data_IF_985306861245
#
_entry.id   IF_985306861245
#
_cell.length_a   1.000
_cell.length_b   1.000
_cell.length_c   1.000
_cell.angle_alpha   90.00
_cell.angle_beta   90.00
_cell.angle_gamma   90.00
#
_symmetry.space_group_name_H-M   'P 1'
#
loop_
_entity.id
_entity.type
_entity.pdbx_description
1 polymer ?
#
# COMPACT_ATOMS: atom_id res chain seq x y z
N UNK A 1 14.90 18.45 -5.31
CA UNK A 1 13.84 18.63 -4.71
C UNK A 1 13.18 17.70 -4.53
N UNK A 2 13.57 17.24 -3.50
CA UNK A 2 13.45 15.47 -3.27
C UNK A 2 12.19 15.38 -2.91
N UNK A 3 11.08 15.07 -3.77
CA UNK A 3 10.07 14.00 -3.68
C UNK A 3 10.32 12.98 -3.11
N UNK A 4 9.76 12.73 -2.18
CA UNK A 4 9.74 11.77 -0.97
C UNK A 4 10.04 10.32 -1.67
N UNK A 5 11.12 9.88 -2.32
CA UNK A 5 11.41 9.06 -3.73
C UNK A 5 11.03 7.87 -2.97
N UNK A 6 11.59 7.78 -1.08
CA UNK A 6 11.22 6.18 -0.41
C UNK A 6 10.18 6.06 0.11
N UNK A 7 9.15 6.94 -0.02
CA UNK A 7 7.93 7.20 0.82
C UNK A 7 6.59 6.55 -0.19
N UNK A 8 6.00 5.43 0.28
CA UNK A 8 5.28 4.37 -0.26
C UNK A 8 3.56 6.25 -0.45
N UNK A 9 3.17 6.08 -1.23
CA UNK A 9 2.23 7.61 -1.54
C UNK A 9 0.82 6.84 -1.77
N UNK A 10 1.06 5.28 -2.76
CA UNK A 10 -0.44 4.64 -2.65
C UNK A 10 -0.39 3.16 -2.85
N UNK A 11 -1.68 2.50 -3.10
CA UNK A 11 -1.60 1.41 -3.43
C UNK A 11 -1.98 0.71 -4.86
N UNK A 12 -0.75 -0.41 -5.29
CA UNK A 12 -1.20 -0.80 -6.33
C UNK A 12 -2.30 -1.49 -6.69
N UNK A 13 -3.25 -2.08 -7.90
CA UNK A 13 -3.97 -2.93 -7.83
C UNK A 13 -3.76 -4.07 -7.47
N UNK A 14 -2.58 -5.07 -6.96
CA UNK A 14 -2.58 -6.33 -6.39
C UNK A 14 -1.99 -6.17 -4.74
N UNK A 15 -2.30 -4.90 -4.06
CA UNK A 15 -2.11 -4.86 -3.18
C UNK A 15 -0.75 -4.11 -2.32
N UNK A 16 0.18 -4.16 -3.45
CA UNK A 16 2.07 -3.43 -3.16
C UNK A 16 1.87 -2.07 -2.94
N UNK A 17 2.52 -1.86 -1.92
CA UNK A 17 2.75 -0.20 -1.77
C UNK A 17 3.13 0.55 -3.11
N UNK A 18 2.78 1.70 -3.53
CA UNK A 18 3.78 2.23 -4.47
C UNK A 18 4.29 3.66 -4.28
N UNK A 19 5.75 3.54 -4.02
CA UNK A 19 6.75 4.83 -3.74
C UNK A 19 6.71 6.01 -4.80
N UNK A 20 7.31 6.85 -4.34
CA UNK A 20 7.31 8.36 -5.02
C UNK A 20 8.00 7.95 -6.26
N UNK A 21 9.12 7.31 -6.20
CA UNK A 21 9.95 6.91 -7.39
C UNK A 21 9.52 5.43 -8.29
N UNK A 22 8.21 4.87 -7.67
CA UNK A 22 7.30 3.92 -8.69
C UNK A 22 7.68 2.34 -8.43
N UNK A 23 8.68 2.01 -7.15
CA UNK A 23 9.17 1.08 -6.91
C UNK A 23 7.65 0.30 -5.83
N UNK A 24 6.75 -1.22 -6.56
CA UNK A 24 6.04 -1.85 -5.98
C UNK A 24 6.79 -2.57 -4.78
N UNK A 25 6.42 -2.44 -3.67
CA UNK A 25 6.70 -3.11 -2.24
C UNK A 25 5.33 -3.95 -1.95
N UNK A 26 5.61 -4.96 -1.43
CA UNK A 26 4.52 -5.85 -0.60
C UNK A 26 4.42 -5.00 0.97
N UNK A 27 3.35 -5.40 1.31
CA UNK A 27 2.51 -5.33 2.73
C UNK A 27 3.15 -3.97 3.42
N UNK A 28 2.99 -3.04 2.45
CA UNK A 28 3.52 -1.74 2.83
C UNK A 28 2.17 -0.86 2.35
N UNK A 29 2.14 0.52 3.55
CA UNK A 29 0.79 1.18 3.36
C UNK A 29 1.07 2.33 3.37
N UNK A 30 0.39 3.67 2.43
CA UNK A 30 0.58 4.92 2.56
C UNK A 30 1.29 5.79 3.60
N UNK A 31 2.38 6.03 3.25
CA UNK A 31 3.31 7.33 4.41
C UNK A 31 4.33 5.93 5.09
N UNK A 32 4.29 4.95 4.88
CA UNK A 32 5.67 4.10 5.06
C UNK A 32 7.05 4.50 4.21
N UNK A 33 8.10 4.52 4.43
CA UNK A 33 9.65 4.65 4.45
C UNK A 33 10.19 3.55 3.80
N UNK A 34 10.65 3.69 2.43
CA UNK A 34 11.25 2.31 2.31
C UNK A 34 12.96 2.73 1.75
N UNK A 35 13.59 2.02 2.73
CA UNK A 35 15.28 2.29 2.55
C UNK A 35 15.45 1.88 1.38
N UNK A 36 16.76 2.24 0.72
CA UNK A 36 17.56 1.64 -0.43
C UNK A 36 17.53 -0.20 -0.13
N UNK A 37 17.81 -0.41 0.99
CA UNK A 37 18.05 -2.18 1.31
C UNK A 37 16.60 -2.53 1.50
N UNK A 38 15.52 -1.76 1.60
CA UNK A 38 14.40 -2.39 1.48
C UNK A 38 14.10 -2.57 2.91
N UNK A 39 14.55 -1.81 4.03
CA UNK A 39 13.91 -1.97 5.57
C UNK A 39 12.90 -1.15 4.85
N UNK A 40 11.66 -1.32 6.00
CA UNK A 40 10.30 -0.60 5.71
C UNK A 40 10.05 0.03 7.44
N UNK A 41 10.35 1.58 7.44
CA UNK A 41 9.39 1.74 8.48
C UNK A 41 7.98 2.18 8.32
N UNK A 42 7.06 1.25 9.35
CA UNK A 42 6.09 1.74 9.19
C UNK A 42 5.55 3.61 9.68
N UNK A 43 4.31 3.55 8.62
CA UNK A 43 3.94 5.17 8.43
C UNK A 43 2.47 5.31 9.17
N UNK A 44 2.09 6.30 8.80
CA UNK A 44 0.42 6.53 9.53
C UNK A 44 -0.56 5.68 9.39
N UNK A 45 -0.72 5.20 8.17
CA UNK A 45 -1.29 4.45 7.55
C UNK A 45 -1.05 2.45 7.57
N UNK A 46 0.07 2.27 8.21
CA UNK A 46 0.21 0.98 8.69
C UNK A 46 -0.30 0.34 10.07
N UNK A 47 -1.07 -0.40 9.88
CA UNK A 47 -1.75 -0.86 11.23
C UNK A 47 -1.16 -2.47 11.18
N UNK A 48 -0.93 -3.22 12.35
CA UNK A 48 -0.72 -4.10 12.89
C UNK A 48 -2.19 -5.10 12.10
N UNK A 49 -2.06 -6.18 11.48
CA UNK A 49 -2.36 -6.76 10.80
C UNK A 49 -3.69 -7.22 12.20
N UNK A 50 -4.77 -7.72 12.35
CA UNK A 50 -5.80 -8.18 13.24
C UNK A 50 -6.42 -9.46 13.48
N UNK A 51 -5.91 -10.13 12.29
CA UNK A 51 -5.67 -11.73 11.83
C UNK A 51 -4.10 -12.04 11.81
N UNK A 52 -4.09 -13.07 13.19
CA UNK A 52 -2.61 -13.75 13.83
C UNK A 52 -2.32 -14.72 12.17
N UNK A 53 -3.19 -14.82 11.36
CA UNK A 53 -2.12 -15.75 10.00
C UNK A 53 -2.29 -14.91 8.98
N UNK A 54 -2.73 -13.69 8.88
CA UNK A 54 -1.83 -12.62 7.58
C UNK A 54 -0.42 -12.71 8.27
N UNK A 55 0.77 -12.76 7.20
CA UNK A 55 0.07 -12.69 5.37
C UNK A 55 0.18 -14.45 4.91
N UNK A 56 0.68 -15.21 6.01
CA UNK A 56 0.42 -16.64 5.37
C UNK A 56 -0.75 -17.40 5.30
N UNK A 57 -1.91 -17.21 5.66
CA UNK A 57 -3.20 -17.94 5.42
C UNK A 57 -3.85 -17.60 3.54
N UNK A 58 -3.28 -16.62 3.47
CA UNK A 58 -4.16 -16.46 2.11
C UNK A 58 -5.10 -16.13 2.08
N UNK A 59 -5.98 -15.76 3.24
CA UNK A 59 -7.61 -15.49 3.44
C UNK A 59 -7.57 -14.16 3.27
N UNK A 60 -7.12 -13.08 3.30
CA UNK A 60 -6.79 -11.62 3.13
C UNK A 60 -5.36 -10.85 2.82
N UNK A 61 -5.71 -9.89 2.25
CA UNK A 61 -4.78 -9.37 1.25
C UNK A 61 -4.20 -7.95 2.17
N UNK A 62 -4.99 -7.51 2.56
CA UNK A 62 -4.75 -5.84 2.77
C UNK A 62 -4.37 -5.12 4.69
N UNK A 63 -4.59 -6.56 5.27
CA UNK A 63 -4.88 -6.16 6.70
C UNK A 63 -3.71 -5.02 7.38
N UNK A 64 -2.82 -5.10 6.46
CA UNK A 64 -1.30 -4.01 7.10
C UNK A 64 -2.10 -2.51 6.53
N UNK A 65 -2.98 -2.13 5.96
CA UNK A 65 -3.71 -1.13 5.82
C UNK A 65 -4.78 -1.20 7.18
N UNK A 66 -4.97 0.43 7.47
CA UNK A 66 -6.24 1.36 7.78
C UNK A 66 -7.15 1.69 7.17
N UNK A 67 -7.91 1.59 7.91
CA UNK A 67 -9.82 2.15 7.02
C UNK A 67 -9.47 3.20 5.97
N UNK A 68 -8.45 3.80 6.52
CA UNK A 68 -8.98 5.07 5.62
C UNK A 68 -7.90 4.75 4.15
N UNK A 69 -6.82 4.46 4.12
CA UNK A 69 -6.49 3.86 3.54
C UNK A 69 -6.47 2.39 2.42
N UNK A 70 -7.25 1.60 3.05
CA UNK A 70 -8.31 0.63 2.63
C UNK A 70 -9.22 1.28 1.84
N UNK A 71 -10.12 1.92 2.07
CA UNK A 71 -11.32 2.45 1.53
C UNK A 71 -10.73 3.51 -0.08
N UNK A 72 -9.91 4.20 0.40
CA UNK A 72 -9.03 4.64 -0.40
C UNK A 72 -8.98 4.03 -1.40
N UNK A 73 -7.95 2.93 -1.56
CA UNK A 73 -7.64 1.62 -2.22
C UNK A 73 -8.77 1.28 -3.15
N UNK A 74 -9.85 1.15 -2.40
CA UNK A 74 -11.46 0.55 -3.60
C UNK A 74 -11.55 1.46 -4.37
N UNK A 75 -11.63 2.50 -3.82
CA UNK A 75 -12.23 4.00 -4.65
C UNK A 75 -11.17 4.22 -5.63
N UNK A 76 -10.27 4.19 -5.81
CA UNK A 76 -9.01 3.77 -7.12
C UNK A 76 -9.53 2.54 -7.76
N UNK A 77 -9.36 1.95 -7.24
CA UNK A 77 -9.76 0.28 -8.00
C UNK A 77 -10.85 0.55 -9.18
N UNK A 78 -11.81 1.26 -8.48
CA UNK A 78 -13.08 1.29 -9.26
C UNK A 78 -12.94 2.28 -10.03
N UNK A 79 -12.78 3.93 -9.91
CA UNK A 79 -12.01 5.23 -10.56
C UNK A 79 -11.43 4.46 -11.44
N UNK A 80 -10.08 3.99 -11.58
CA UNK A 80 -9.42 3.44 -12.71
C UNK A 80 -10.06 2.46 -13.81
N UNK A 81 -10.87 1.33 -13.44
CA UNK A 81 -12.11 0.51 -14.32
C UNK A 81 -12.79 1.27 -14.77
N UNK A 82 -13.69 2.35 -14.38
CA UNK A 82 -14.37 3.09 -15.07
C UNK A 82 -13.76 4.04 -16.16
N UNK A 83 -12.41 4.61 -15.73
CA UNK A 83 -11.71 5.56 -16.73
C UNK A 83 -10.93 4.36 -18.02
N UNK A 84 -10.54 3.53 -17.69
CA UNK A 84 -10.26 2.65 -19.18
C UNK A 84 -11.68 2.18 -19.63
N UNK A 85 -12.50 2.33 -19.44
CA UNK A 85 -13.84 1.75 -20.03
C UNK A 85 -14.53 2.99 -20.68
N UNK A 86 -14.07 3.10 -21.89
CA UNK A 86 -14.66 3.57 -23.16
C UNK A 86 -15.53 3.45 -24.19
#
# INVERSE_FOLDING_TARGET
>A
MSVNDDRVVRVAGRGDGVTGDGRHVPFTAPGDLVSAEGVITNGPHHQTPPCRHFPECGGCQLQHLDDASWSQYLIDRIAGALAAHK
#
